data_IF_386822930049
#
_entry.id   IF_386822930049
#
_cell.length_a   1.000
_cell.length_b   1.000
_cell.length_c   1.000
_cell.angle_alpha   90.00
_cell.angle_beta   90.00
_cell.angle_gamma   90.00
#
_symmetry.space_group_name_H-M   'P 1'
#
loop_
_entity.id
_entity.type
_entity.pdbx_description
1 polymer ?
2 water ?
#
# COMPACT_ATOMS: atom_id res chain seq x y z
N UNK A 1 -20.68 1.79 -0.18
CA UNK A 1 -20.04 0.69 -0.93
C UNK A 1 -19.08 1.29 -1.96
N UNK A 2 -17.87 0.73 -2.05
CA UNK A 2 -16.88 1.19 -3.00
C UNK A 2 -16.22 2.55 -2.72
N UNK A 3 -16.54 3.19 -1.60
CA UNK A 3 -15.96 4.50 -1.31
C UNK A 3 -14.70 4.39 -0.47
N UNK A 4 -13.68 5.16 -0.84
CA UNK A 4 -12.42 5.17 -0.12
C UNK A 4 -12.05 6.55 0.37
N UNK A 5 -11.66 6.63 1.64
CA UNK A 5 -11.18 7.88 2.19
C UNK A 5 -9.69 7.63 2.42
N UNK A 6 -8.86 8.50 1.86
CA UNK A 6 -7.41 8.41 2.02
C UNK A 6 -7.03 9.67 2.78
N UNK A 7 -6.65 9.48 4.04
CA UNK A 7 -6.31 10.58 4.93
C UNK A 7 -4.82 10.68 5.29
N UNK A 8 -4.28 11.89 5.22
CA UNK A 8 -2.88 12.08 5.56
C UNK A 8 -2.72 12.68 6.94
N UNK A 9 -2.09 11.93 7.84
CA UNK A 9 -1.83 12.39 9.21
C UNK A 9 -0.31 12.54 9.43
N UNK A 10 0.46 12.48 8.35
CA UNK A 10 1.92 12.63 8.43
C UNK A 10 2.29 14.11 8.56
N UNK A 11 3.42 14.39 9.24
CA UNK A 11 3.84 15.78 9.40
C UNK A 11 4.15 16.44 8.05
N UNK A 12 4.67 15.64 7.12
CA UNK A 12 5.02 16.09 5.77
C UNK A 12 3.89 15.85 4.78
N UNK A 13 4.01 16.45 3.60
CA UNK A 13 2.99 16.29 2.57
C UNK A 13 3.10 14.91 1.91
N UNK A 14 1.96 14.36 1.53
CA UNK A 14 1.91 13.06 0.88
C UNK A 14 1.06 13.19 -0.36
N UNK A 15 1.61 12.77 -1.50
CA UNK A 15 0.87 12.82 -2.75
C UNK A 15 0.27 11.44 -2.93
N UNK A 16 -0.99 11.32 -2.54
CA UNK A 16 -1.70 10.05 -2.64
C UNK A 16 -1.86 9.63 -4.10
N UNK A 17 -1.94 8.32 -4.32
CA UNK A 17 -2.08 7.79 -5.66
C UNK A 17 -2.95 6.55 -5.58
N UNK A 18 -3.63 6.23 -6.68
CA UNK A 18 -4.50 5.06 -6.71
C UNK A 18 -4.78 4.67 -8.14
N UNK A 19 -4.76 3.36 -8.40
CA UNK A 19 -5.04 2.80 -9.72
C UNK A 19 -5.90 1.55 -9.51
N UNK A 20 -6.74 1.20 -10.50
CA UNK A 20 -6.97 1.85 -11.79
C UNK A 20 -7.95 3.02 -11.72
N UNK A 21 -8.47 3.30 -10.53
CA UNK A 21 -9.40 4.40 -10.33
C UNK A 21 -8.83 5.29 -9.23
N UNK A 22 -9.13 6.58 -9.27
CA UNK A 22 -8.63 7.49 -8.27
C UNK A 22 -7.71 8.52 -8.90
N UNK A 23 -6.49 8.09 -9.22
CA UNK A 23 -5.53 8.99 -9.83
C UNK A 23 -4.47 9.44 -8.85
N UNK A 24 -4.60 10.67 -8.37
CA UNK A 24 -3.63 11.21 -7.42
C UNK A 24 -4.11 12.53 -6.84
N UNK A 25 -3.64 12.87 -5.64
CA UNK A 25 -4.05 14.09 -4.98
C UNK A 25 -3.00 14.51 -3.97
N UNK A 26 -2.71 15.80 -3.93
CA UNK A 26 -1.74 16.34 -2.98
C UNK A 26 -2.47 16.41 -1.63
N UNK A 27 -1.89 15.84 -0.58
CA UNK A 27 -2.55 15.88 0.72
C UNK A 27 -1.64 16.43 1.78
N UNK A 28 -1.96 17.62 2.27
CA UNK A 28 -1.19 18.19 3.36
C UNK A 28 -1.75 17.53 4.61
N UNK A 29 -1.03 17.60 5.73
CA UNK A 29 -1.50 16.96 6.96
C UNK A 29 -2.92 17.40 7.30
N UNK A 30 -3.75 16.43 7.67
CA UNK A 30 -5.13 16.71 8.02
C UNK A 30 -6.13 16.60 6.88
N UNK A 31 -5.65 16.57 5.64
CA UNK A 31 -6.53 16.46 4.47
C UNK A 31 -6.90 15.02 4.12
N UNK A 32 -8.06 14.87 3.49
CA UNK A 32 -8.54 13.58 3.02
C UNK A 32 -8.88 13.65 1.54
N UNK A 33 -8.78 12.51 0.88
CA UNK A 33 -9.09 12.37 -0.53
C UNK A 33 -10.16 11.29 -0.58
N UNK A 34 -11.26 11.55 -1.30
CA UNK A 34 -12.35 10.59 -1.41
C UNK A 34 -12.53 10.18 -2.87
N UNK A 35 -12.65 8.89 -3.11
CA UNK A 35 -12.90 8.40 -4.47
C UNK A 35 -13.71 7.13 -4.39
N UNK A 36 -14.32 6.77 -5.50
CA UNK A 36 -15.18 5.61 -5.55
C UNK A 36 -14.71 4.61 -6.59
N UNK A 37 -14.79 3.34 -6.25
CA UNK A 37 -14.39 2.27 -7.15
C UNK A 37 -15.65 1.53 -7.55
N UNK A 38 -15.89 1.42 -8.87
CA UNK A 38 -17.08 0.72 -9.37
C UNK A 38 -17.04 -0.73 -8.90
N UNK A 39 -18.21 -1.37 -8.76
CA UNK A 39 -18.22 -2.77 -8.33
C UNK A 39 -17.45 -3.67 -9.30
N UNK A 40 -16.70 -4.60 -8.75
CA UNK A 40 -15.91 -5.50 -9.57
C UNK A 40 -14.48 -5.05 -9.78
N UNK A 41 -14.14 -3.83 -9.36
CA UNK A 41 -12.78 -3.33 -9.51
C UNK A 41 -11.79 -4.31 -8.88
N UNK A 42 -10.79 -4.72 -9.66
CA UNK A 42 -9.79 -5.69 -9.21
C UNK A 42 -8.38 -5.13 -9.40
N UNK A 43 -7.41 -5.82 -8.80
CA UNK A 43 -5.99 -5.50 -8.89
C UNK A 43 -5.73 -4.03 -8.65
N UNK A 44 -6.42 -3.47 -7.67
CA UNK A 44 -6.29 -2.05 -7.36
C UNK A 44 -5.31 -1.80 -6.22
N UNK A 45 -4.69 -0.63 -6.24
CA UNK A 45 -3.75 -0.26 -5.19
C UNK A 45 -3.85 1.23 -4.88
N UNK A 46 -3.56 1.56 -3.62
CA UNK A 46 -3.59 2.93 -3.13
C UNK A 46 -2.26 3.07 -2.43
N UNK A 47 -1.56 4.17 -2.69
CA UNK A 47 -0.28 4.40 -2.04
C UNK A 47 0.00 5.89 -1.89
N UNK A 48 1.09 6.19 -1.20
CA UNK A 48 1.49 7.57 -0.99
C UNK A 48 2.88 7.78 -1.55
N UNK A 49 3.10 8.97 -2.09
CA UNK A 49 4.40 9.33 -2.66
C UNK A 49 4.95 10.45 -1.80
N UNK A 50 6.24 10.37 -1.49
CA UNK A 50 6.87 11.39 -0.66
C UNK A 50 7.89 12.23 -1.42
N UNK A 51 8.05 13.46 -0.93
CA UNK A 51 9.00 14.42 -1.47
C UNK A 51 8.83 14.62 -2.97
N UNK A 52 7.66 15.08 -3.38
CA UNK A 52 7.40 15.32 -4.79
C UNK A 52 7.65 16.78 -5.12
N UNK A 53 7.72 17.07 -6.41
CA UNK A 53 7.94 18.42 -6.91
C UNK A 53 7.26 18.43 -8.26
N UNK A 54 6.12 19.11 -8.34
CA UNK A 54 5.34 19.18 -9.57
C UNK A 54 5.21 20.61 -10.03
N UNK A 55 5.05 20.80 -11.34
CA UNK A 55 4.86 22.13 -11.87
C UNK A 55 3.35 22.42 -11.91
N UNK A 56 2.95 23.48 -12.60
CA UNK A 56 1.54 23.80 -12.69
C UNK A 56 0.73 22.84 -13.54
N UNK A 57 1.39 22.15 -14.47
CA UNK A 57 0.69 21.22 -15.35
C UNK A 57 0.55 19.79 -14.79
N UNK A 58 1.13 19.53 -13.63
CA UNK A 58 1.05 18.21 -13.05
C UNK A 58 2.18 17.26 -13.42
N UNK A 59 3.28 17.79 -13.95
CA UNK A 59 4.43 16.95 -14.30
C UNK A 59 5.52 17.24 -13.29
N UNK A 60 6.18 16.18 -12.84
CA UNK A 60 7.24 16.33 -11.86
C UNK A 60 7.86 15.00 -11.52
N UNK A 61 8.32 14.87 -10.29
CA UNK A 61 8.96 13.65 -9.83
C UNK A 61 8.78 13.54 -8.31
N UNK A 62 8.91 12.32 -7.80
CA UNK A 62 8.77 12.04 -6.37
C UNK A 62 9.91 11.14 -5.95
N UNK A 63 10.37 11.31 -4.71
CA UNK A 63 11.45 10.50 -4.17
C UNK A 63 11.05 9.02 -4.04
N UNK A 64 9.79 8.76 -3.70
CA UNK A 64 9.28 7.39 -3.58
C UNK A 64 7.88 7.28 -4.21
N UNK A 65 7.57 6.11 -4.77
CA UNK A 65 6.26 5.89 -5.37
C UNK A 65 5.92 6.62 -6.66
N UNK A 66 6.93 7.24 -7.29
CA UNK A 66 6.74 7.99 -8.53
C UNK A 66 6.07 7.14 -9.62
N UNK A 67 4.98 7.64 -10.17
CA UNK A 67 4.27 6.93 -11.22
C UNK A 67 4.45 7.62 -12.59
N UNK A 68 5.66 7.55 -13.12
CA UNK A 68 5.92 8.13 -14.42
C UNK A 68 5.93 9.63 -14.56
N UNK A 69 6.31 10.34 -13.51
CA UNK A 69 6.39 11.79 -13.59
C UNK A 69 5.10 12.60 -13.66
N UNK A 70 3.98 11.98 -13.30
CA UNK A 70 2.69 12.67 -13.30
C UNK A 70 2.02 12.66 -11.93
N UNK A 71 1.18 13.66 -11.68
CA UNK A 71 0.47 13.78 -10.42
C UNK A 71 -0.68 12.77 -10.38
N UNK A 72 -1.47 12.74 -11.45
CA UNK A 72 -2.58 11.81 -11.51
C UNK A 72 -2.15 10.52 -12.17
N UNK A 73 -1.74 9.58 -11.33
CA UNK A 73 -1.26 8.28 -11.76
C UNK A 73 -2.21 7.47 -12.64
N UNK A 74 -1.64 6.86 -13.67
CA UNK A 74 -2.37 5.99 -14.58
C UNK A 74 -1.80 4.59 -14.41
N UNK A 75 -0.58 4.53 -13.88
CA UNK A 75 0.10 3.27 -13.66
C UNK A 75 0.70 3.21 -12.27
N UNK A 76 1.41 2.13 -11.99
CA UNK A 76 2.02 1.89 -10.69
C UNK A 76 3.24 2.75 -10.36
N UNK A 77 3.52 2.89 -9.07
CA UNK A 77 4.63 3.70 -8.63
C UNK A 77 5.93 2.92 -8.55
N UNK A 78 7.02 3.67 -8.46
CA UNK A 78 8.36 3.11 -8.36
C UNK A 78 8.60 2.73 -6.90
N UNK A 79 9.06 1.49 -6.62
CA UNK A 79 9.30 1.10 -5.23
C UNK A 79 10.41 1.99 -4.66
N UNK A 80 10.50 2.13 -3.33
CA UNK A 80 9.62 1.51 -2.34
C UNK A 80 8.36 2.31 -2.02
N UNK A 81 7.25 1.59 -1.90
CA UNK A 81 5.98 2.19 -1.56
C UNK A 81 5.07 1.21 -0.86
N UNK A 82 4.64 1.58 0.35
CA UNK A 82 3.73 0.75 1.13
C UNK A 82 2.42 0.72 0.33
N UNK A 83 1.78 -0.44 0.26
CA UNK A 83 0.56 -0.56 -0.51
C UNK A 83 -0.67 -1.07 0.23
N UNK A 84 -1.81 -0.50 -0.14
CA UNK A 84 -3.11 -0.93 0.35
C UNK A 84 -3.69 -1.46 -0.95
N UNK A 85 -4.02 -2.75 -0.98
CA UNK A 85 -4.55 -3.39 -2.18
C UNK A 85 -5.97 -3.87 -1.95
N UNK A 86 -6.77 -3.88 -3.01
CA UNK A 86 -8.14 -4.32 -2.88
C UNK A 86 -8.75 -4.81 -4.18
N UNK A 87 -9.81 -5.60 -4.04
CA UNK A 87 -10.57 -6.14 -5.16
C UNK A 87 -11.98 -6.30 -4.60
N UNK A 88 -12.95 -5.63 -5.22
CA UNK A 88 -14.33 -5.67 -4.76
C UNK A 88 -15.21 -6.66 -5.52
N UNK A 89 -16.19 -7.22 -4.81
CA UNK A 89 -17.17 -8.14 -5.39
C UNK A 89 -16.55 -9.36 -6.05
N UNK A 90 -15.59 -9.97 -5.39
CA UNK A 90 -14.94 -11.16 -5.93
C UNK A 90 -15.76 -12.41 -5.59
N UNK A 91 -15.24 -13.59 -5.92
CA UNK A 91 -15.97 -14.84 -5.65
C UNK A 91 -16.63 -14.90 -4.26
N UNK A 92 -17.82 -15.48 -4.23
CA UNK A 92 -18.64 -15.64 -3.03
C UNK A 92 -19.04 -14.34 -2.33
N UNK A 93 -19.24 -13.29 -3.14
CA UNK A 93 -19.67 -11.98 -2.66
C UNK A 93 -18.73 -11.37 -1.61
N UNK A 94 -17.43 -11.43 -1.85
CA UNK A 94 -16.45 -10.90 -0.92
C UNK A 94 -15.49 -9.88 -1.51
N UNK A 95 -15.09 -8.91 -0.69
CA UNK A 95 -14.09 -7.92 -1.05
C UNK A 95 -12.81 -8.49 -0.45
N UNK A 96 -11.72 -8.49 -1.22
CA UNK A 96 -10.43 -8.97 -0.74
C UNK A 96 -9.50 -7.78 -0.67
N UNK A 97 -8.81 -7.62 0.45
CA UNK A 97 -7.91 -6.49 0.61
C UNK A 97 -6.73 -6.79 1.53
N UNK A 98 -5.71 -5.96 1.46
CA UNK A 98 -4.52 -6.17 2.27
C UNK A 98 -3.59 -4.98 2.24
N UNK A 99 -2.56 -5.04 3.07
CA UNK A 99 -1.50 -4.05 3.08
C UNK A 99 -0.30 -4.90 2.64
N UNK A 100 0.54 -4.36 1.77
CA UNK A 100 1.68 -5.11 1.28
C UNK A 100 2.98 -4.33 1.27
N UNK A 101 4.06 -5.00 1.66
CA UNK A 101 5.40 -4.41 1.62
C UNK A 101 6.27 -5.21 0.63
N UNK A 102 5.60 -5.94 -0.26
CA UNK A 102 6.28 -6.72 -1.30
C UNK A 102 7.06 -5.75 -2.20
N UNK A 103 6.50 -4.55 -2.40
CA UNK A 103 7.15 -3.51 -3.18
C UNK A 103 7.76 -2.46 -2.26
N UNK A 104 8.20 -2.90 -1.09
CA UNK A 104 8.83 -2.02 -0.15
C UNK A 104 7.92 -1.25 0.78
N UNK A 105 8.54 -0.39 1.58
CA UNK A 105 7.85 0.43 2.56
C UNK A 105 8.38 1.86 2.46
N UNK A 106 7.47 2.83 2.48
CA UNK A 106 7.88 4.23 2.49
C UNK A 106 7.14 5.00 3.58
N UNK A 107 5.84 4.75 3.73
CA UNK A 107 5.03 5.44 4.73
C UNK A 107 4.24 4.47 5.59
N UNK A 108 4.15 4.74 6.91
CA UNK A 108 3.37 3.83 7.77
C UNK A 108 1.87 4.05 7.44
N UNK A 109 1.08 2.98 7.42
CA UNK A 109 -0.33 3.15 7.10
C UNK A 109 -1.25 2.15 7.76
N UNK A 110 -2.52 2.54 7.87
CA UNK A 110 -3.55 1.68 8.40
C UNK A 110 -4.56 1.58 7.27
N UNK A 111 -5.30 0.48 7.26
CA UNK A 111 -6.29 0.21 6.22
C UNK A 111 -7.40 -0.59 6.91
N UNK A 112 -8.64 -0.20 6.67
CA UNK A 112 -9.73 -0.93 7.28
C UNK A 112 -11.11 -0.53 6.83
N UNK A 113 -12.13 -1.33 7.20
CA UNK A 113 -13.52 -1.06 6.83
C UNK A 113 -14.13 0.00 7.73
N UNK A 114 -15.09 0.74 7.19
CA UNK A 114 -15.78 1.76 7.98
C UNK A 114 -16.85 1.06 8.82
N UNK A 115 -17.36 -0.05 8.30
CA UNK A 115 -18.36 -0.87 8.98
C UNK A 115 -17.76 -2.27 9.12
N UNK A 116 -17.17 -2.56 10.29
CA UNK A 116 -16.56 -3.87 10.52
C UNK A 116 -17.55 -5.02 10.57
N UNK A 117 -17.04 -6.22 10.40
CA UNK A 117 -17.89 -7.39 10.42
C UNK A 117 -17.19 -8.53 11.12
N UNK A 118 -17.74 -9.75 11.04
CA UNK A 118 -17.11 -10.90 11.70
C UNK A 118 -15.88 -11.37 10.93
N UNK A 119 -15.09 -12.22 11.57
CA UNK A 119 -13.91 -12.77 10.93
C UNK A 119 -12.77 -11.81 10.66
N UNK A 120 -12.38 -11.72 9.39
CA UNK A 120 -11.27 -10.86 9.00
C UNK A 120 -11.61 -9.42 8.63
N UNK A 121 -12.89 -9.06 8.73
CA UNK A 121 -13.32 -7.71 8.41
C UNK A 121 -13.10 -6.73 9.57
N UNK A 122 -11.85 -6.36 9.78
CA UNK A 122 -11.48 -5.41 10.83
C UNK A 122 -10.22 -4.68 10.35
N UNK A 123 -9.94 -3.53 10.95
CA UNK A 123 -8.78 -2.74 10.58
C UNK A 123 -7.42 -3.35 10.88
N UNK A 124 -6.47 -3.09 9.99
CA UNK A 124 -5.09 -3.57 10.14
C UNK A 124 -4.14 -2.40 9.91
N UNK A 125 -2.85 -2.63 10.18
CA UNK A 125 -1.84 -1.59 10.02
C UNK A 125 -0.43 -2.14 9.89
N UNK A 126 0.47 -1.27 9.45
CA UNK A 126 1.90 -1.54 9.31
C UNK A 126 2.50 -0.18 9.65
N UNK A 127 2.79 0.01 10.93
CA UNK A 127 3.29 1.27 11.45
C UNK A 127 4.63 1.20 12.20
N UNK A 128 5.32 0.06 12.09
CA UNK A 128 6.61 -0.13 12.74
C UNK A 128 7.62 0.84 12.15
N UNK A 129 8.67 1.18 12.90
CA UNK A 129 9.68 2.10 12.39
C UNK A 129 10.60 1.38 11.41
N UNK A 130 10.02 0.94 10.29
CA UNK A 130 10.77 0.22 9.28
C UNK A 130 11.86 1.06 8.62
N UNK A 131 11.58 2.33 8.37
CA UNK A 131 12.57 3.19 7.72
C UNK A 131 13.81 3.40 8.57
N UNK A 132 13.63 3.51 9.88
CA UNK A 132 14.75 3.72 10.77
C UNK A 132 15.56 2.49 11.10
N UNK A 133 14.93 1.32 11.10
CA UNK A 133 15.61 0.08 11.42
C UNK A 133 16.02 -0.71 10.19
N UNK A 134 15.62 -0.22 9.02
CA UNK A 134 15.90 -0.87 7.74
C UNK A 134 17.36 -1.31 7.52
N UNK A 135 17.56 -2.56 7.08
CA UNK A 135 18.88 -3.13 6.82
C UNK A 135 19.57 -2.31 5.73
N UNK A 136 20.87 -2.06 5.91
CA UNK A 136 21.64 -1.27 4.96
C UNK A 136 21.51 -1.64 3.50
N UNK A 137 21.38 -2.93 3.22
CA UNK A 137 21.26 -3.40 1.84
C UNK A 137 19.93 -3.02 1.19
N UNK A 138 18.90 -2.86 2.00
CA UNK A 138 17.57 -2.52 1.47
C UNK A 138 17.23 -1.03 1.57
N UNK A 139 18.03 -0.31 2.34
CA UNK A 139 17.85 1.12 2.60
C UNK A 139 18.02 2.04 1.38
N UNK A 140 17.00 2.85 1.11
CA UNK A 140 17.04 3.82 0.01
C UNK A 140 16.48 5.11 0.59
N UNK A 141 16.69 6.25 -0.10
CA UNK A 141 16.16 7.52 0.40
C UNK A 141 14.65 7.49 0.61
N UNK A 142 14.23 7.77 1.83
CA UNK A 142 12.81 7.80 2.16
C UNK A 142 12.07 6.46 2.13
N UNK A 143 12.81 5.36 2.13
CA UNK A 143 12.16 4.07 2.11
C UNK A 143 13.04 2.88 2.46
N UNK A 144 12.45 1.70 2.36
CA UNK A 144 13.14 0.46 2.65
C UNK A 144 12.61 -0.54 1.63
N UNK A 145 13.49 -0.96 0.72
CA UNK A 145 13.12 -1.91 -0.31
C UNK A 145 12.99 -3.35 0.14
N UNK A 146 12.10 -4.05 -0.55
CA UNK A 146 11.86 -5.46 -0.32
C UNK A 146 13.02 -6.14 -1.05
N UNK A 147 13.56 -7.24 -0.49
CA UNK A 147 14.68 -7.93 -1.14
C UNK A 147 14.45 -8.31 -2.59
N UNK A 148 13.20 -8.51 -2.99
CA UNK A 148 12.90 -8.87 -4.38
C UNK A 148 13.25 -7.72 -5.32
N UNK A 149 13.14 -6.49 -4.81
CA UNK A 149 13.46 -5.30 -5.58
C UNK A 149 14.98 -5.09 -5.61
N UNK A 150 15.60 -5.25 -4.45
CA UNK A 150 17.03 -5.05 -4.29
C UNK A 150 17.93 -6.09 -4.95
N UNK A 151 17.62 -7.36 -4.72
CA UNK A 151 18.41 -8.46 -5.24
C UNK A 151 17.80 -9.23 -6.40
N UNK A 152 16.47 -9.37 -6.41
CA UNK A 152 15.80 -10.10 -7.47
C UNK A 152 15.97 -11.60 -7.27
N UNK A 153 15.63 -12.38 -8.28
CA UNK A 153 15.79 -13.82 -8.18
C UNK A 153 14.59 -14.54 -7.60
N UNK A 154 14.53 -15.85 -7.86
CA UNK A 154 13.45 -16.73 -7.41
C UNK A 154 13.26 -16.75 -5.90
N UNK A 155 14.37 -16.79 -5.18
CA UNK A 155 14.35 -16.84 -3.73
C UNK A 155 13.51 -15.72 -3.11
N UNK A 156 13.54 -14.54 -3.73
CA UNK A 156 12.81 -13.39 -3.21
C UNK A 156 11.59 -12.98 -4.03
N UNK A 157 11.63 -13.23 -5.34
CA UNK A 157 10.54 -12.83 -6.22
C UNK A 157 9.54 -13.91 -6.58
N UNK A 158 9.91 -15.17 -6.39
CA UNK A 158 9.00 -16.29 -6.62
C UNK A 158 8.37 -16.37 -8.00
N UNK A 159 9.10 -15.93 -9.02
CA UNK A 159 8.57 -15.98 -10.38
C UNK A 159 8.65 -17.38 -10.99
N UNK A 160 9.56 -18.21 -10.48
CA UNK A 160 9.77 -19.57 -10.98
C UNK A 160 9.03 -20.68 -10.25
N UNK A 161 8.13 -20.34 -9.33
CA UNK A 161 7.41 -21.38 -8.63
C UNK A 161 7.31 -21.16 -7.13
N UNK A 162 6.96 -22.20 -6.37
CA UNK A 162 6.82 -22.12 -4.92
C UNK A 162 8.04 -21.53 -4.23
N UNK A 163 7.79 -20.66 -3.26
CA UNK A 163 8.88 -20.05 -2.51
C UNK A 163 8.42 -19.93 -1.07
N UNK A 164 9.34 -19.63 -0.17
CA UNK A 164 8.95 -19.50 1.22
C UNK A 164 9.56 -18.25 1.81
N UNK A 165 9.35 -18.01 3.11
CA UNK A 165 9.91 -16.82 3.75
C UNK A 165 11.43 -16.91 3.79
N UNK A 166 12.08 -15.76 3.70
CA UNK A 166 13.53 -15.67 3.74
C UNK A 166 13.86 -14.85 4.97
N UNK A 167 15.14 -14.78 5.31
CA UNK A 167 15.56 -14.02 6.47
C UNK A 167 15.10 -12.56 6.33
N UNK A 168 15.19 -12.02 5.12
CA UNK A 168 14.80 -10.64 4.90
C UNK A 168 13.29 -10.40 4.92
N UNK A 169 12.50 -11.29 4.33
CA UNK A 169 11.05 -11.09 4.37
C UNK A 169 10.56 -11.22 5.82
N UNK A 170 11.17 -12.14 6.57
CA UNK A 170 10.80 -12.34 7.97
C UNK A 170 11.07 -11.07 8.76
N UNK A 171 12.10 -10.33 8.37
CA UNK A 171 12.44 -9.07 9.04
C UNK A 171 11.23 -8.12 8.97
N UNK A 172 10.62 -8.08 7.79
CA UNK A 172 9.44 -7.26 7.55
C UNK A 172 8.24 -7.81 8.31
N UNK A 173 8.02 -9.12 8.18
CA UNK A 173 6.89 -9.80 8.81
C UNK A 173 6.84 -9.66 10.33
N UNK A 174 8.01 -9.59 10.97
CA UNK A 174 8.09 -9.44 12.42
C UNK A 174 7.58 -8.05 12.83
N UNK A 175 7.84 -7.07 11.98
CA UNK A 175 7.43 -5.70 12.25
C UNK A 175 5.99 -5.41 11.82
N UNK A 176 5.52 -6.12 10.81
CA UNK A 176 4.16 -5.93 10.32
C UNK A 176 3.56 -7.30 10.02
N UNK A 177 3.13 -8.02 11.07
CA UNK A 177 2.54 -9.36 10.97
C UNK A 177 1.33 -9.50 10.05
N UNK A 178 0.54 -8.44 9.91
CA UNK A 178 -0.64 -8.51 9.06
C UNK A 178 -0.45 -8.12 7.59
N UNK A 179 0.76 -7.74 7.21
CA UNK A 179 1.04 -7.35 5.83
C UNK A 179 1.79 -8.43 5.03
N UNK A 180 1.62 -8.41 3.71
CA UNK A 180 2.30 -9.34 2.81
C UNK A 180 3.78 -8.97 2.85
N UNK A 181 4.62 -9.93 3.21
CA UNK A 181 6.06 -9.68 3.29
C UNK A 181 6.82 -10.21 2.06
N UNK A 182 6.22 -11.17 1.36
CA UNK A 182 6.83 -11.73 0.16
C UNK A 182 5.70 -12.20 -0.74
N UNK A 183 5.97 -12.40 -2.04
CA UNK A 183 4.96 -12.83 -3.01
C UNK A 183 3.95 -13.91 -2.61
N UNK A 184 4.39 -14.91 -1.86
CA UNK A 184 3.48 -15.98 -1.47
C UNK A 184 3.13 -16.01 0.02
N UNK A 185 2.99 -14.83 0.61
CA UNK A 185 2.66 -14.70 2.02
C UNK A 185 1.13 -14.59 2.21
N UNK A 186 0.38 -15.40 1.46
CA UNK A 186 -1.09 -15.35 1.48
C UNK A 186 -1.94 -15.68 2.72
N UNK A 187 -1.71 -16.84 3.37
CA UNK A 187 -2.51 -17.20 4.55
C UNK A 187 -2.63 -16.22 5.72
N UNK A 188 -1.58 -15.46 6.01
CA UNK A 188 -1.63 -14.52 7.12
C UNK A 188 -1.74 -13.06 6.67
N UNK A 189 -2.04 -12.83 5.40
CA UNK A 189 -2.09 -11.46 4.91
C UNK A 189 -3.36 -11.03 4.17
N UNK A 190 -4.26 -11.97 3.90
CA UNK A 190 -5.48 -11.64 3.18
C UNK A 190 -6.64 -11.38 4.14
N UNK A 191 -7.31 -10.25 3.95
CA UNK A 191 -8.44 -9.88 4.79
C UNK A 191 -9.66 -9.69 3.90
N UNK A 192 -10.84 -9.95 4.47
CA UNK A 192 -12.06 -9.85 3.69
C UNK A 192 -13.24 -9.25 4.43
N UNK A 193 -14.19 -8.74 3.64
CA UNK A 193 -15.46 -8.20 4.13
C UNK A 193 -16.51 -8.59 3.10
N UNK A 194 -17.72 -8.83 3.57
CA UNK A 194 -18.82 -9.16 2.67
C UNK A 194 -19.04 -7.93 1.77
N UNK A 195 -19.19 -8.16 0.47
CA UNK A 195 -19.41 -7.06 -0.46
C UNK A 195 -20.69 -6.30 -0.17
N UNK A 196 -20.71 -5.03 -0.57
CA UNK A 196 -21.85 -4.11 -0.40
C UNK A 196 -22.21 -3.82 1.05
N UNK A 197 -21.30 -4.06 1.98
CA UNK A 197 -21.61 -3.81 3.38
C UNK A 197 -20.78 -2.69 4.00
N UNK A 198 -19.66 -2.36 3.38
CA UNK A 198 -18.77 -1.35 3.95
C UNK A 198 -17.96 -0.53 2.94
N UNK A 199 -17.46 0.61 3.42
CA UNK A 199 -16.59 1.49 2.66
C UNK A 199 -15.22 1.27 3.30
N UNK A 200 -14.19 1.97 2.85
CA UNK A 200 -12.87 1.74 3.41
C UNK A 200 -12.13 3.03 3.69
N UNK A 201 -11.14 2.94 4.57
CA UNK A 201 -10.35 4.10 4.93
C UNK A 201 -8.87 3.74 5.05
N UNK A 202 -8.04 4.57 4.42
CA UNK A 202 -6.59 4.41 4.44
C UNK A 202 -6.03 5.65 5.12
N UNK A 203 -5.14 5.46 6.07
CA UNK A 203 -4.52 6.57 6.75
C UNK A 203 -3.01 6.49 6.69
N UNK A 204 -2.37 7.59 6.32
CA UNK A 204 -0.91 7.69 6.28
C UNK A 204 -0.53 8.23 7.64
N UNK A 205 0.46 7.60 8.28
CA UNK A 205 0.94 7.99 9.60
C UNK A 205 -0.16 8.10 10.66
N UNK A 206 -0.82 6.98 10.99
CA UNK A 206 -1.89 6.91 11.99
C UNK A 206 -1.47 7.53 13.32
N UNK A 207 -0.23 7.27 13.72
CA UNK A 207 0.29 7.80 14.97
C UNK A 207 1.02 9.13 14.81
N UNK A 208 0.98 9.68 13.60
CA UNK A 208 1.65 10.93 13.31
C UNK A 208 3.12 10.71 13.02
#
# INVERSE_FOLDING_TARGET
>A
SGVFEVHNNCPYTVWAAATPVGGGRRLERGQSWWFWAPPGTKMARIWGRTNCNFDGAGRGWCQTGDCGGVLECKGWGKPPNTLAEYALNQFSNLDFWDISVIDGFNIPMSFGPTKPGPGKCHGIQCTANINGECPGSLRVPGGCNNPCTTFGGQQYCCTQGPCGPTELSRWFKQRCPDAYSYPQDDPTSTFTCTSWTTDYKVMFCPYG
#
